data_IF_930735169626
#
_entry.id   IF_930735169626
#
_cell.length_a   1.000
_cell.length_b   1.000
_cell.length_c   1.000
_cell.angle_alpha   90.00
_cell.angle_beta   90.00
_cell.angle_gamma   90.00
#
_symmetry.space_group_name_H-M   'P 1'
#
loop_
_entity.id
_entity.type
_entity.pdbx_description
1 polymer ?
#
# COMPACT_ATOMS: atom_id res chain seq x y z
N UNK A 1 0.04 -30.69 -40.56
CA UNK A 1 1.18 -30.19 -39.62
C UNK A 1 1.13 -28.78 -39.43
N UNK A 2 0.08 -28.43 -38.64
CA UNK A 2 0.42 -27.92 -37.27
C UNK A 2 1.61 -27.43 -36.73
N UNK A 3 1.34 -25.74 -36.09
CA UNK A 3 2.22 -25.58 -35.42
C UNK A 3 1.65 -24.39 -34.92
N UNK A 4 1.53 -24.44 -33.71
CA UNK A 4 0.60 -23.27 -32.52
C UNK A 4 0.68 -21.95 -32.93
N UNK A 5 0.19 -20.39 -33.09
CA UNK A 5 0.33 -19.09 -32.51
C UNK A 5 0.51 -19.30 -31.03
N UNK A 6 1.40 -19.41 -30.36
CA UNK A 6 1.17 -19.77 -28.97
C UNK A 6 0.85 -18.04 -27.83
N UNK A 7 -0.22 -17.62 -27.55
CA UNK A 7 -0.65 -16.94 -26.57
C UNK A 7 0.07 -15.92 -26.13
N UNK A 8 -0.23 -14.72 -26.61
CA UNK A 8 0.31 -13.66 -25.53
C UNK A 8 -0.75 -13.74 -24.12
N UNK A 9 -0.08 -14.37 -22.86
CA UNK A 9 -0.83 -13.99 -21.99
C UNK A 9 0.80 -12.82 -21.14
N UNK A 10 -0.30 -11.85 -21.19
CA UNK A 10 0.33 -10.55 -20.42
C UNK A 10 -0.82 -10.29 -19.42
N UNK A 11 -0.14 -10.06 -18.61
CA UNK A 11 -0.74 -8.88 -17.02
C UNK A 11 -1.88 -9.13 -16.42
N UNK A 12 -2.44 -9.99 -16.08
CA UNK A 12 -3.56 -10.08 -15.01
C UNK A 12 -3.26 -9.30 -14.15
N UNK A 13 -3.41 -8.35 -13.67
CA UNK A 13 -3.15 -7.46 -12.46
C UNK A 13 -3.85 -8.14 -11.26
N UNK A 14 -3.50 -8.45 -10.49
CA UNK A 14 -4.05 -9.36 -9.40
C UNK A 14 -4.70 -8.96 -8.29
N UNK A 15 -6.39 -8.49 -9.08
CA UNK A 15 -7.18 -8.01 -8.31
C UNK A 15 -8.00 -9.11 -7.39
N UNK A 16 -7.28 -9.17 -6.42
CA UNK A 16 -7.79 -9.93 -5.01
C UNK A 16 -9.04 -9.45 -4.78
N UNK A 17 -10.06 -10.23 -5.61
CA UNK A 17 -11.42 -9.92 -5.18
C UNK A 17 -11.04 -10.80 -3.46
N UNK A 18 -11.24 -9.92 -2.47
CA UNK A 18 -11.15 -10.39 -1.39
C UNK A 18 -13.09 -11.01 -1.30
N UNK A 19 -13.25 -12.54 -0.95
CA UNK A 19 -14.29 -13.39 -0.76
C UNK A 19 -14.24 -13.22 0.36
N UNK A 20 -14.50 -12.12 1.30
CA UNK A 20 -14.53 -12.02 2.85
C UNK A 20 -15.65 -11.00 3.01
N UNK A 21 -16.61 -11.55 4.10
CA UNK A 21 -17.85 -10.47 3.94
C UNK A 21 -17.66 -9.02 4.39
N UNK A 22 -18.67 -7.89 4.32
CA UNK A 22 -18.64 -6.69 4.33
C UNK A 22 -17.26 -6.16 4.80
N UNK A 23 -16.74 -5.63 4.35
CA UNK A 23 -15.52 -5.33 5.30
C UNK A 23 -15.87 -3.68 5.89
N UNK A 24 -15.44 -3.90 7.54
CA UNK A 24 -15.77 -2.20 8.23
C UNK A 24 -15.33 -1.23 7.49
N UNK A 25 -15.98 -0.25 7.22
CA UNK A 25 -15.54 0.77 6.47
C UNK A 25 -15.05 1.82 7.15
N UNK A 26 -15.76 2.00 8.72
CA UNK A 26 -15.31 2.99 9.35
C UNK A 26 -15.14 2.32 11.20
N UNK A 27 -14.05 3.28 11.62
CA UNK A 27 -13.60 2.81 13.28
C UNK A 27 -15.25 1.99 13.69
N UNK A 28 -16.06 2.73 13.84
CA UNK A 28 -17.23 2.80 14.64
C UNK A 28 -17.83 1.37 13.88
N UNK A 29 -17.97 1.21 12.73
CA UNK A 29 -18.45 -0.47 11.96
C UNK A 29 -17.64 -1.22 12.40
N UNK A 30 -16.30 -1.26 12.83
CA UNK A 30 -15.05 -2.37 13.07
C UNK A 30 -15.94 -2.77 14.55
N UNK A 31 -16.23 -1.64 15.55
CA UNK A 31 -16.24 -1.83 17.21
C UNK A 31 -17.74 -2.43 17.50
N UNK A 32 -18.51 -2.37 16.27
CA UNK A 32 -19.61 -2.78 16.63
C UNK A 32 -20.09 -4.24 15.61
N UNK A 33 -18.80 -4.72 15.13
CA UNK A 33 -19.04 -6.34 15.08
C UNK A 33 -18.66 -6.86 16.02
N UNK A 34 -18.69 -8.63 15.75
CA UNK A 34 -17.79 -9.52 15.90
C UNK A 34 -16.85 -9.94 16.89
N UNK A 35 -15.46 -9.21 15.25
CA UNK A 35 -14.41 -9.34 15.47
C UNK A 35 -13.70 -7.78 15.84
N UNK A 36 -14.60 -7.09 16.85
CA UNK A 36 -14.26 -5.95 17.55
C UNK A 36 -12.69 -5.90 17.87
N UNK A 37 -12.80 -7.04 18.93
CA UNK A 37 -11.44 -7.23 19.87
C UNK A 37 -10.10 -6.73 18.78
N UNK A 38 -10.38 -7.80 17.81
CA UNK A 38 -8.87 -7.91 16.71
C UNK A 38 -8.89 -6.40 15.98
N UNK A 39 -10.06 -6.06 15.93
CA UNK A 39 -10.03 -5.16 14.69
C UNK A 39 -8.92 -4.02 16.06
N UNK A 40 -9.54 -3.70 16.85
CA UNK A 40 -9.29 -3.07 18.15
C UNK A 40 -7.20 -3.02 18.46
N UNK A 41 -6.95 -4.54 18.45
CA UNK A 41 -5.77 -4.85 18.39
C UNK A 41 -5.03 -4.21 16.75
N UNK A 42 -5.37 -4.61 15.82
CA UNK A 42 -4.83 -4.08 14.19
C UNK A 42 -5.03 -2.74 14.80
N UNK A 43 -5.76 -1.75 14.83
CA UNK A 43 -5.49 -0.49 15.19
C UNK A 43 -4.58 0.10 15.99
N UNK A 44 -4.61 -0.58 17.16
CA UNK A 44 -3.59 -0.52 18.13
C UNK A 44 -1.92 -0.42 17.74
N UNK A 45 -2.24 -1.63 17.18
CA UNK A 45 -0.95 -2.21 16.27
C UNK A 45 -0.17 -1.36 15.29
N UNK A 46 -0.85 -0.78 14.48
CA UNK A 46 -0.98 0.57 13.47
C UNK A 46 -0.44 1.80 13.65
N UNK A 47 -1.20 2.17 14.92
CA UNK A 47 -0.76 3.22 16.11
C UNK A 47 0.42 3.25 16.59
N UNK A 48 0.70 2.52 17.19
CA UNK A 48 2.38 2.08 17.75
C UNK A 48 3.68 2.15 16.22
N UNK A 49 2.89 1.63 15.50
CA UNK A 49 3.60 1.32 14.43
C UNK A 49 4.26 2.85 13.71
N UNK A 50 3.19 3.68 13.39
CA UNK A 50 3.36 5.04 13.35
C UNK A 50 4.20 5.93 14.20
N UNK A 51 4.19 5.75 15.63
CA UNK A 51 4.96 5.99 16.61
C UNK A 51 6.21 5.94 16.35
N UNK A 52 6.60 4.46 16.71
CA UNK A 52 7.97 3.45 16.65
C UNK A 52 8.66 3.82 15.17
N UNK A 53 7.93 4.57 13.90
CA UNK A 53 8.60 4.92 12.93
C UNK A 53 9.50 6.09 13.02
N UNK A 54 8.67 7.30 13.87
CA UNK A 54 9.10 8.74 14.41
C UNK A 54 9.46 9.34 12.56
N UNK A 55 8.49 9.04 12.00
CA UNK A 55 8.55 9.96 10.82
C UNK A 55 7.86 11.49 10.68
N UNK A 56 7.10 11.09 11.84
CA UNK A 56 6.44 12.26 11.51
C UNK A 56 5.89 13.16 12.88
N UNK A 57 5.48 15.07 13.17
CA UNK A 57 5.87 15.71 14.54
C UNK A 57 4.37 16.21 14.50
N UNK A 58 3.45 16.18 15.59
CA UNK A 58 2.58 17.33 15.90
C UNK A 58 2.61 18.43 16.00
N UNK A 59 2.50 19.20 14.78
CA UNK A 59 2.03 20.57 14.84
C UNK A 59 1.14 21.31 14.68
N UNK A 60 1.05 22.01 15.47
CA UNK A 60 -0.02 23.30 15.14
C UNK A 60 -0.37 23.36 13.99
N UNK A 61 -2.05 23.40 13.37
CA UNK A 61 -3.11 23.67 12.31
C UNK A 61 -2.33 24.91 11.67
N UNK A 62 -1.04 25.30 10.61
CA UNK A 62 -0.69 26.27 10.29
C UNK A 62 -2.25 27.36 10.20
N UNK A 63 -2.09 28.53 10.23
CA UNK A 63 -2.93 29.44 9.73
C UNK A 63 -3.18 29.54 8.10
N UNK A 64 -4.50 29.59 7.98
CA UNK A 64 -5.00 29.15 6.51
C UNK A 64 -5.14 28.14 6.18
N UNK A 65 -4.25 26.98 6.30
CA UNK A 65 -4.51 25.75 5.82
C UNK A 65 -5.58 24.98 6.33
N UNK A 66 -6.06 24.14 5.80
CA UNK A 66 -7.17 22.90 6.09
C UNK A 66 -5.98 21.46 6.42
N UNK A 67 -6.35 21.12 7.50
CA UNK A 67 -6.11 19.66 7.59
C UNK A 67 -6.61 18.67 6.88
N UNK A 68 -5.93 17.89 6.42
CA UNK A 68 -6.12 16.80 5.50
C UNK A 68 -6.40 15.58 6.53
N UNK A 69 -8.14 15.35 6.37
CA UNK A 69 -8.14 14.25 7.42
C UNK A 69 -7.71 12.73 6.74
N UNK A 70 -7.94 11.77 8.15
CA UNK A 70 -7.75 10.74 7.86
C UNK A 70 -8.99 9.67 7.40
N UNK A 71 -8.66 8.34 7.64
CA UNK A 71 -9.62 7.23 7.38
C UNK A 71 -9.48 5.59 7.61
N UNK A 72 -9.35 4.79 8.02
CA UNK A 72 -9.43 3.62 8.00
C UNK A 72 -9.59 2.49 7.30
N UNK A 73 -8.39 1.75 6.64
CA UNK A 73 -8.70 0.58 5.81
C UNK A 73 -8.64 -0.63 6.66
N UNK A 74 -9.71 -1.40 6.90
CA UNK A 74 -10.09 -2.72 7.51
C UNK A 74 -9.79 -3.55 6.20
N UNK A 75 -8.66 -5.20 6.39
CA UNK A 75 -8.70 -5.89 5.87
C UNK A 75 -8.63 -7.58 6.61
N UNK A 76 -9.00 -8.35 6.04
CA UNK A 76 -8.57 -9.53 6.76
C UNK A 76 -7.57 -10.54 5.88
N UNK A 77 -6.57 -11.28 5.86
CA UNK A 77 -5.80 -11.64 5.47
C UNK A 77 -5.95 -13.07 5.48
N UNK A 78 -6.39 -13.78 4.58
CA UNK A 78 -6.05 -15.11 4.58
C UNK A 78 -5.32 -15.77 4.11
N UNK A 79 -4.75 -17.41 4.65
CA UNK A 79 -3.33 -17.86 4.22
C UNK A 79 -4.01 -18.70 2.98
N UNK A 80 -3.10 -19.29 2.28
CA UNK A 80 -3.21 -20.17 1.08
C UNK A 80 -4.39 -21.15 1.35
N UNK A 81 -4.54 -21.53 2.25
CA UNK A 81 -6.06 -22.16 2.93
C UNK A 81 -7.35 -21.96 2.79
N UNK A 82 -7.09 -20.57 2.56
CA UNK A 82 -8.32 -19.75 3.02
C UNK A 82 -8.77 -19.64 4.17
N UNK A 83 -7.90 -19.72 5.59
CA UNK A 83 -8.43 -19.86 6.85
C UNK A 83 -7.75 -18.20 7.32
N UNK A 84 -8.32 -17.14 8.10
CA UNK A 84 -8.05 -16.17 8.63
C UNK A 84 -6.25 -16.25 9.76
N UNK A 85 -5.39 -15.78 8.59
CA UNK A 85 -4.00 -15.41 8.97
C UNK A 85 -3.98 -14.30 10.07
N UNK A 86 -4.61 -13.16 9.43
CA UNK A 86 -5.02 -11.85 10.50
C UNK A 86 -5.84 -11.02 10.10
N UNK A 87 -6.22 -10.05 11.25
CA UNK A 87 -6.91 -8.92 11.10
C UNK A 87 -5.39 -7.83 11.11
N UNK A 88 -6.09 -6.79 9.51
CA UNK A 88 -4.95 -5.88 8.88
C UNK A 88 -5.89 -4.54 9.07
N UNK A 89 -5.67 -3.42 9.87
CA UNK A 89 -5.85 -2.26 10.06
C UNK A 89 -4.99 -1.11 9.41
N UNK A 90 -5.07 -0.15 8.69
CA UNK A 90 -3.98 1.13 7.85
C UNK A 90 -4.83 2.09 8.03
N UNK A 91 -4.29 3.72 8.47
CA UNK A 91 -4.51 4.87 8.95
C UNK A 91 -3.73 5.61 7.96
N UNK A 92 -5.07 5.89 7.02
CA UNK A 92 -4.65 6.62 5.53
C UNK A 92 -5.16 7.88 5.61
N UNK A 93 -4.32 8.59 5.25
CA UNK A 93 -4.86 10.16 5.11
C UNK A 93 -5.31 10.03 3.44
N UNK A 94 -6.50 11.34 3.66
CA UNK A 94 -7.33 11.28 2.13
C UNK A 94 -6.77 11.70 1.46
N UNK A 95 -5.65 11.07 0.76
CA UNK A 95 -4.78 11.98 -0.55
C UNK A 95 -5.17 12.73 -1.52
N UNK A 96 -6.52 11.86 -1.60
CA UNK A 96 -7.12 13.02 -2.85
C UNK A 96 -7.88 14.14 -2.54
N UNK A 97 -8.04 14.39 -1.44
CA UNK A 97 -8.04 15.87 -0.72
C UNK A 97 -6.64 16.61 -0.81
N UNK A 98 -5.70 16.35 -1.05
CA UNK A 98 -4.43 17.24 -1.76
C UNK A 98 -4.46 18.15 -2.79
N UNK A 99 -3.78 19.13 -2.45
CA UNK A 99 -3.58 19.89 -3.73
C UNK A 99 -2.28 20.03 -3.72
N UNK A 100 -1.75 19.87 -5.22
CA UNK A 100 -0.39 20.19 -5.53
C UNK A 100 -0.26 21.52 -5.44
N UNK A 101 1.23 22.29 -4.80
CA UNK A 101 1.54 23.21 -4.27
C UNK A 101 1.01 24.35 -3.23
N UNK A 102 0.35 23.00 -2.53
CA UNK A 102 -0.28 23.45 -1.28
C UNK A 102 0.08 22.50 -0.06
N UNK A 103 -0.50 21.22 -0.82
CA UNK A 103 -0.32 20.15 0.50
C UNK A 103 1.05 19.31 0.49
N UNK A 104 1.64 19.47 -1.33
CA UNK A 104 2.59 18.80 -1.40
C UNK A 104 3.52 19.65 -2.60
N UNK A 105 4.67 19.30 -3.29
CA UNK A 105 5.95 20.03 -4.02
C UNK A 105 5.78 18.84 -5.07
N UNK A 106 6.18 17.69 -4.56
CA UNK A 106 6.76 16.54 -5.57
C UNK A 106 5.80 15.14 -5.06
N UNK A 107 5.39 14.18 -5.59
CA UNK A 107 5.23 13.00 -5.69
C UNK A 107 6.27 12.50 -5.68
N UNK A 108 7.15 12.04 -4.92
CA UNK A 108 8.35 10.91 -4.64
C UNK A 108 7.37 9.60 -4.50
N UNK A 109 7.20 9.23 -5.44
CA UNK A 109 6.98 7.60 -5.37
C UNK A 109 8.83 7.15 -6.09
N UNK A 110 9.83 6.63 -5.45
CA UNK A 110 10.67 5.77 -5.62
C UNK A 110 10.09 4.80 -6.31
N UNK A 111 9.64 4.84 -7.43
CA UNK A 111 9.17 3.67 -8.42
C UNK A 111 10.53 3.31 -9.57
N UNK A 112 11.86 2.87 -9.29
CA UNK A 112 12.12 2.69 -10.65
C UNK A 112 11.42 2.34 -11.63
N UNK A 113 11.67 2.86 -12.90
CA UNK A 113 11.06 2.74 -14.25
C UNK A 113 11.62 1.81 -14.72
N UNK A 114 10.72 0.49 -15.01
CA UNK A 114 11.80 -0.37 -16.08
C UNK A 114 12.31 0.02 -17.43
N UNK A 115 12.12 1.29 -18.09
CA UNK A 115 13.23 1.74 -18.59
C UNK A 115 14.61 2.09 -18.11
N UNK A 116 14.44 2.80 -17.22
CA UNK A 116 15.89 3.22 -16.13
C UNK A 116 16.34 1.74 -16.24
N UNK A 117 15.82 0.98 -15.32
CA UNK A 117 16.03 -0.48 -15.25
C UNK A 117 16.79 -0.93 -16.50
N UNK A 118 15.95 -1.18 -17.56
CA UNK A 118 16.84 -1.64 -18.57
C UNK A 118 18.35 -1.31 -19.55
N UNK A 119 18.17 0.34 -19.25
CA UNK A 119 19.28 1.17 -19.62
C UNK A 119 20.93 0.48 -18.76
N UNK A 120 20.03 0.14 -17.25
CA UNK A 120 21.68 -0.22 -16.31
C UNK A 120 21.56 -1.70 -17.08
N UNK A 121 21.16 -2.21 -16.70
CA UNK A 121 21.17 -4.12 -17.65
C UNK A 121 22.05 -3.92 -18.69
N UNK A 122 21.58 -2.61 -19.15
CA UNK A 122 22.23 -2.41 -20.81
C UNK A 122 23.34 -2.38 -20.62
N UNK A 123 23.78 -1.47 -20.12
CA UNK A 123 25.11 -0.69 -19.73
C UNK A 123 26.23 -1.62 -19.52
N UNK A 124 25.77 -2.46 -17.71
CA UNK A 124 26.24 -3.56 -17.15
C UNK A 124 26.79 -4.54 -18.26
N UNK A 125 25.97 -5.16 -19.10
CA UNK A 125 26.39 -5.67 -20.43
C UNK A 125 27.13 -5.68 -21.32
N UNK A 126 26.78 -3.87 -21.79
CA UNK A 126 28.33 -3.38 -22.31
C UNK A 126 29.60 -3.52 -22.21
N UNK A 127 29.31 -3.38 -20.52
CA UNK A 127 31.12 -3.00 -19.87
C UNK A 127 31.39 -4.09 -19.41
N UNK A 128 30.43 -5.01 -19.31
CA UNK A 128 31.14 -6.17 -18.37
C UNK A 128 30.92 -6.22 -16.76
N UNK A 129 30.65 -5.36 -16.30
CA UNK A 129 29.75 -4.63 -15.27
C UNK A 129 29.19 -6.19 -14.58
N UNK A 130 29.66 -6.43 -12.93
CA UNK A 130 28.67 -7.55 -12.57
C UNK A 130 27.51 -6.16 -11.49
N UNK A 131 26.59 -7.10 -11.81
CA UNK A 131 25.33 -6.40 -10.67
C UNK A 131 24.75 -7.03 -9.52
N UNK A 132 24.49 -5.97 -8.59
CA UNK A 132 23.65 -6.78 -7.16
C UNK A 132 22.62 -6.37 -7.10
N UNK A 133 21.83 -6.67 -6.66
CA UNK A 133 20.19 -6.78 -6.27
C UNK A 133 20.62 -6.78 -4.49
N UNK A 134 20.32 -5.20 -4.16
CA UNK A 134 20.11 -5.04 -2.90
C UNK A 134 18.42 -4.84 -2.72
N UNK A 135 17.60 -6.00 -1.60
CA UNK A 135 16.10 -5.77 -1.09
C UNK A 135 16.56 -5.48 -0.19
#
# INVERSE_FOLDING_TARGET
>A
MSAAAQESQDFEAAYVVDSVGEMPTTFKSAMESSDAVKWKEACDSECDSLLKNDTWDVVPLPKGRKAIGCRWVFRVKENQAGEIERFKARLVAKGFSQKYGIDYDETFAPVAKFTSIRIVLSLAAKYGLKLHQMD
#
